data_IF_655323942434
#
_entry.id   IF_655323942434
#
_cell.length_a   1.000
_cell.length_b   1.000
_cell.length_c   1.000
_cell.angle_alpha   90.00
_cell.angle_beta   90.00
_cell.angle_gamma   90.00
#
_symmetry.space_group_name_H-M   'P 1'
#
loop_
_entity.id
_entity.type
_entity.pdbx_description
1 polymer ?
#
# COMPACT_ATOMS: atom_id res chain seq x y z
N UNK A 1 1.09 8.94 -27.28
CA UNK A 1 2.16 9.72 -26.26
C UNK A 1 3.20 9.93 -27.16
N UNK A 2 4.08 11.51 -27.63
CA UNK A 2 4.99 11.57 -27.73
C UNK A 2 5.98 11.30 -27.03
N UNK A 3 7.34 10.49 -27.77
CA UNK A 3 8.59 9.95 -27.00
C UNK A 3 9.12 10.37 -25.66
N UNK A 4 9.13 11.69 -25.68
CA UNK A 4 9.43 13.30 -24.59
C UNK A 4 8.98 12.42 -23.29
N UNK A 5 7.39 12.77 -23.75
CA UNK A 5 6.29 12.45 -22.94
C UNK A 5 6.26 10.71 -22.14
N UNK A 6 6.38 10.10 -22.70
CA UNK A 6 6.86 8.39 -22.22
C UNK A 6 7.99 8.36 -21.37
N UNK A 7 9.14 9.27 -21.96
CA UNK A 7 10.47 9.02 -20.86
C UNK A 7 10.14 9.92 -19.59
N UNK A 8 10.21 11.19 -19.36
CA UNK A 8 9.03 11.83 -18.56
C UNK A 8 8.40 11.23 -17.27
N UNK A 9 7.29 10.71 -18.12
CA UNK A 9 6.53 9.98 -17.17
C UNK A 9 7.01 8.72 -16.64
N UNK A 10 7.86 8.08 -17.06
CA UNK A 10 8.50 6.83 -17.23
C UNK A 10 9.88 7.27 -15.76
N UNK A 11 10.41 8.73 -15.86
CA UNK A 11 11.22 9.15 -14.92
C UNK A 11 10.81 9.33 -13.81
N UNK A 12 9.41 10.18 -13.44
CA UNK A 12 8.58 10.27 -12.44
C UNK A 12 8.07 8.84 -11.51
N UNK A 13 7.40 8.04 -12.21
CA UNK A 13 6.64 7.07 -11.73
C UNK A 13 7.93 6.18 -11.04
N UNK A 14 9.24 6.28 -11.88
CA UNK A 14 10.34 5.31 -10.90
C UNK A 14 10.82 5.99 -9.79
N UNK A 15 10.79 7.53 -10.28
CA UNK A 15 11.19 7.87 -8.47
C UNK A 15 10.33 7.99 -7.47
N UNK A 16 9.08 7.90 -7.72
CA UNK A 16 7.99 7.43 -6.90
C UNK A 16 7.99 5.89 -6.47
N UNK A 17 8.44 5.36 -7.04
CA UNK A 17 8.20 3.60 -6.61
C UNK A 17 9.35 3.64 -5.78
N UNK A 18 10.78 4.49 -6.32
CA UNK A 18 12.20 4.51 -5.42
C UNK A 18 11.64 5.19 -3.86
N UNK A 19 10.80 6.25 -4.01
CA UNK A 19 10.31 6.78 -2.86
C UNK A 19 9.53 5.70 -1.70
N UNK A 20 8.60 4.58 -2.85
CA UNK A 20 7.75 4.38 -2.03
C UNK A 20 8.45 2.79 -1.29
N UNK A 21 9.60 2.44 -1.97
CA UNK A 21 10.54 1.29 -1.14
C UNK A 21 11.09 1.94 -0.31
N UNK A 22 11.39 3.06 -0.60
CA UNK A 22 12.25 3.44 0.93
C UNK A 22 11.03 4.16 1.64
N UNK A 23 10.04 4.13 2.03
CA UNK A 23 9.04 4.03 3.02
C UNK A 23 9.06 2.91 3.39
N UNK A 24 8.75 1.97 2.49
CA UNK A 24 8.33 0.73 2.84
C UNK A 24 9.20 0.05 4.00
N UNK A 25 10.53 -0.34 3.38
CA UNK A 25 11.78 -0.51 4.14
C UNK A 25 12.16 0.12 5.82
N UNK A 26 11.37 1.54 5.65
CA UNK A 26 12.11 2.23 6.72
C UNK A 26 11.22 2.02 7.94
N UNK A 27 9.66 1.62 7.74
CA UNK A 27 8.59 0.99 8.39
C UNK A 27 9.06 -0.17 8.69
N UNK A 28 9.44 -0.48 7.71
CA UNK A 28 9.73 -2.25 8.13
C UNK A 28 11.13 -2.38 9.26
N UNK A 29 11.62 -1.43 8.85
CA UNK A 29 13.42 -1.85 9.96
C UNK A 29 13.11 -0.97 11.58
N UNK A 30 11.46 -0.59 11.31
CA UNK A 30 11.12 -0.37 12.90
C UNK A 30 10.72 -1.41 13.67
N UNK A 31 11.13 -1.48 15.06
CA UNK A 31 10.50 -2.93 15.68
C UNK A 31 9.52 -2.70 16.07
N UNK A 32 9.02 -3.49 16.92
CA UNK A 32 7.71 -3.90 17.00
C UNK A 32 6.65 -2.87 18.20
N UNK A 33 7.76 -2.29 19.03
CA UNK A 33 6.73 -1.56 19.95
C UNK A 33 6.56 0.40 19.16
N UNK A 34 7.69 0.27 18.31
CA UNK A 34 7.33 1.85 17.80
C UNK A 34 6.33 1.76 16.92
N UNK A 35 6.52 0.79 15.67
CA UNK A 35 5.43 0.63 14.75
C UNK A 35 4.18 0.53 15.45
N UNK A 36 3.94 -0.08 16.40
CA UNK A 36 2.77 -0.83 17.19
C UNK A 36 2.15 0.88 17.64
N UNK A 37 2.89 1.61 18.65
CA UNK A 37 2.38 3.24 19.21
C UNK A 37 2.57 4.01 18.03
N UNK A 38 3.25 3.81 16.69
CA UNK A 38 2.30 4.93 15.58
C UNK A 38 1.48 4.50 14.92
N UNK A 39 1.11 3.22 14.71
CA UNK A 39 -0.50 2.62 14.17
C UNK A 39 -1.36 2.87 15.46
N UNK A 40 -1.32 2.97 16.68
CA UNK A 40 -2.49 3.31 17.90
C UNK A 40 -2.69 4.79 17.91
N UNK A 41 -1.44 5.43 17.97
CA UNK A 41 -1.74 7.06 17.78
C UNK A 41 -2.75 7.52 16.18
N UNK A 42 -2.36 6.65 15.21
CA UNK A 42 -3.47 6.52 13.84
C UNK A 42 -4.61 6.54 14.50
N UNK A 43 -4.97 5.09 15.13
CA UNK A 43 -6.47 4.90 15.44
C UNK A 43 -6.80 5.39 15.91
N UNK A 44 -5.97 6.05 17.64
CA UNK A 44 -6.45 6.55 18.57
C UNK A 44 -7.52 8.13 17.63
N UNK A 45 -6.70 8.55 17.29
CA UNK A 45 -7.00 9.78 16.04
C UNK A 45 -8.80 9.58 15.16
N UNK A 46 -8.45 8.34 14.66
CA UNK A 46 -9.43 8.08 14.10
C UNK A 46 -10.75 7.97 15.01
N UNK A 47 -10.67 7.19 16.32
CA UNK A 47 -11.39 7.03 17.36
C UNK A 47 -11.82 8.38 17.65
N UNK A 48 -11.11 9.38 18.01
CA UNK A 48 -11.51 11.22 18.41
C UNK A 48 -12.22 11.57 17.59
N UNK A 49 -12.11 11.24 16.42
CA UNK A 49 -12.93 11.92 14.78
C UNK A 49 -14.17 11.35 14.63
N UNK A 50 -14.35 9.99 15.35
CA UNK A 50 -15.55 9.41 15.45
C UNK A 50 -16.50 9.52 16.15
N UNK A 51 -15.88 9.83 17.17
CA UNK A 51 -16.52 10.33 18.98
C UNK A 51 -17.17 11.62 18.60
N UNK A 52 -16.36 12.55 17.83
CA UNK A 52 -16.36 14.03 17.56
C UNK A 52 -17.93 13.63 16.93
N UNK A 53 -17.74 13.12 15.33
CA UNK A 53 -18.97 13.05 15.01
C UNK A 53 -20.13 12.09 15.42
N UNK A 54 -19.86 11.22 16.00
CA UNK A 54 -21.22 10.70 17.05
C UNK A 54 -21.61 11.46 18.63
N UNK A 55 -21.47 12.17 18.29
CA UNK A 55 -21.97 13.58 19.22
C UNK A 55 -21.24 13.78 20.49
N UNK A 56 -19.76 12.93 20.61
CA UNK A 56 -18.74 13.28 21.87
C UNK A 56 -19.10 12.62 23.07
N UNK A 57 -20.25 11.76 22.91
CA UNK A 57 -20.11 10.88 24.06
C UNK A 57 -19.62 10.28 25.17
N UNK A 58 -18.42 9.48 23.97
CA UNK A 58 -17.65 8.13 24.36
C UNK A 58 -16.58 8.65 25.59
N UNK A 59 -16.80 7.55 26.31
CA UNK A 59 -15.22 7.41 27.44
C UNK A 59 -13.98 7.56 27.35
N UNK A 60 -13.49 8.55 27.35
CA UNK A 60 -11.58 8.67 27.01
C UNK A 60 -11.09 6.59 27.29
N UNK A 61 -11.69 5.55 28.22
CA UNK A 61 -11.43 4.69 28.43
C UNK A 61 -11.88 4.04 27.10
N UNK A 62 -13.12 4.32 26.61
CA UNK A 62 -13.62 3.70 25.36
C UNK A 62 -12.59 4.04 24.25
N UNK A 63 -12.36 4.84 24.09
CA UNK A 63 -11.71 5.17 22.77
C UNK A 63 -10.23 4.84 23.06
N UNK A 64 -9.80 4.76 23.88
CA UNK A 64 -8.63 3.95 24.25
C UNK A 64 -8.39 2.38 23.94
N UNK A 65 -9.58 1.48 24.09
CA UNK A 65 -10.22 0.39 24.27
C UNK A 65 -9.85 0.04 22.97
N UNK A 66 -11.04 0.94 21.97
CA UNK A 66 -11.06 0.52 20.57
C UNK A 66 -9.73 0.97 19.61
N UNK A 67 -9.19 2.31 20.45
CA UNK A 67 -8.23 2.72 19.60
C UNK A 67 -6.99 1.42 19.35
N UNK A 68 -6.57 0.91 20.45
CA UNK A 68 -5.92 -0.64 20.65
C UNK A 68 -6.30 -1.86 19.85
N UNK A 69 -7.91 -1.80 19.85
CA UNK A 69 -8.44 -2.39 19.03
C UNK A 69 -7.92 -2.91 17.52
N UNK A 70 -8.28 -1.11 17.44
CA UNK A 70 -7.93 -0.88 15.64
C UNK A 70 -6.45 -0.74 15.10
N UNK A 71 -5.74 -0.94 16.06
CA UNK A 71 -4.15 -0.96 16.31
C UNK A 71 -3.24 -1.86 14.78
N UNK A 72 -4.14 -2.95 15.42
CA UNK A 72 -3.85 -4.28 14.16
C UNK A 72 -4.04 -3.88 12.41
N UNK A 73 -5.35 -3.82 12.43
CA UNK A 73 -6.24 -3.73 11.32
C UNK A 73 -5.60 -2.62 10.70
N UNK A 74 -5.51 -1.68 11.29
CA UNK A 74 -5.24 0.12 10.27
C UNK A 74 -3.73 -0.77 10.08
N UNK A 75 -2.59 -0.89 10.94
CA UNK A 75 -1.17 -1.30 10.47
C UNK A 75 -1.39 -2.43 8.99
N UNK A 76 -2.20 -3.09 9.05
CA UNK A 76 -2.41 -4.50 8.18
C UNK A 76 -3.07 -3.58 6.88
N UNK A 77 -3.88 -2.51 7.04
CA UNK A 77 -4.57 -1.75 5.81
C UNK A 77 -3.49 -0.91 5.55
N UNK A 78 -2.70 -0.31 6.12
CA UNK A 78 -1.48 0.57 5.50
C UNK A 78 -0.68 0.05 4.15
N UNK A 79 0.16 -1.52 5.30
CA UNK A 79 1.14 -2.18 4.34
C UNK A 79 -0.13 -2.74 3.01
N UNK A 80 -1.43 -3.45 3.21
CA UNK A 80 -1.66 -3.28 2.13
C UNK A 80 -1.90 -2.23 1.03
N UNK A 81 -2.21 -0.76 1.28
CA UNK A 81 -2.47 0.25 0.99
C UNK A 81 -0.63 0.42 0.23
N UNK A 82 0.31 0.50 1.21
CA UNK A 82 1.46 0.75 0.29
C UNK A 82 1.44 -0.25 -0.89
N UNK A 83 1.64 -1.52 -0.92
CA UNK A 83 1.89 -2.86 -2.02
C UNK A 83 0.67 -2.39 -3.33
N UNK A 84 -0.82 -1.92 -2.83
CA UNK A 84 -1.72 -1.23 -3.74
C UNK A 84 -1.02 -0.36 -5.07
N UNK A 85 -0.34 0.76 -3.92
CA UNK A 85 0.49 1.77 -4.80
C UNK A 85 1.48 1.60 -5.78
N UNK A 86 2.28 0.19 -4.86
CA UNK A 86 3.25 -0.85 -5.60
C UNK A 86 3.17 -0.88 -7.39
N UNK A 87 1.92 -1.59 -6.83
CA UNK A 87 0.85 -2.65 -7.94
C UNK A 87 0.81 -1.95 -9.52
N UNK A 88 -0.26 -0.35 -8.68
CA UNK A 88 -0.42 0.67 -10.12
C UNK A 88 0.62 1.24 -10.10
N UNK A 89 1.96 1.57 -9.52
CA UNK A 89 2.74 2.27 -10.26
C UNK A 89 3.41 1.59 -11.08
N UNK A 90 4.06 -0.07 -10.94
CA UNK A 90 4.88 -0.66 -11.66
C UNK A 90 3.54 -1.46 -13.20
N UNK A 91 2.35 -1.67 -12.88
CA UNK A 91 1.75 -1.81 -14.15
C UNK A 91 1.73 -0.66 -14.54
N UNK A 92 1.27 0.67 -14.48
CA UNK A 92 1.57 1.58 -15.27
C UNK A 92 2.42 1.90 -15.93
N UNK A 93 3.75 1.72 -15.77
CA UNK A 93 5.06 1.38 -16.35
C UNK A 93 5.01 0.58 -17.54
N UNK A 94 4.62 -0.86 -17.16
CA UNK A 94 4.12 -1.68 -18.32
C UNK A 94 3.14 -1.34 -19.17
N UNK A 95 2.43 -0.59 -19.00
CA UNK A 95 0.93 -0.04 -19.76
C UNK A 95 1.88 1.43 -20.56
N UNK A 96 3.08 2.05 -20.05
CA UNK A 96 3.04 3.36 -21.06
C UNK A 96 4.12 3.20 -22.38
N UNK A 97 4.58 2.09 -21.76
CA UNK A 97 5.58 1.41 -23.19
C UNK A 97 4.90 -0.19 -23.43
N UNK A 98 4.45 -1.08 -23.09
CA UNK A 98 3.95 -2.00 -23.87
C UNK A 98 1.98 -2.03 -23.87
N UNK A 99 1.37 -2.98 -24.60
CA UNK A 99 0.09 -2.68 -24.94
C UNK A 99 -0.46 -3.89 -24.13
N UNK A 100 -1.43 -3.42 -22.75
CA UNK A 100 -1.76 -3.94 -21.88
C UNK A 100 -2.03 -5.97 -21.97
N UNK A 101 -1.66 -6.90 -21.48
CA UNK A 101 -1.85 -8.57 -21.53
C UNK A 101 -1.55 -8.69 -20.51
N UNK A 102 -2.07 -10.02 -20.78
CA UNK A 102 -2.02 -10.89 -19.48
C UNK A 102 -0.79 -11.71 -18.86
N UNK A 103 0.32 -11.36 -19.50
CA UNK A 103 1.50 -11.10 -19.23
C UNK A 103 2.42 -10.44 -18.27
N UNK A 104 1.59 -9.02 -18.26
CA UNK A 104 2.72 -8.19 -17.96
C UNK A 104 1.52 -7.68 -16.54
N UNK A 105 0.59 -8.18 -16.62
CA UNK A 105 -0.57 -8.24 -15.43
C UNK A 105 0.65 -9.56 -14.30
N UNK A 106 0.21 -10.43 -14.94
CA UNK A 106 1.39 -11.66 -14.17
C UNK A 106 2.28 -11.08 -13.30
N UNK A 107 3.66 -10.37 -14.46
CA UNK A 107 4.95 -10.25 -13.93
C UNK A 107 4.84 -9.12 -12.97
N UNK A 108 3.63 -7.89 -12.79
CA UNK A 108 3.35 -7.05 -11.40
C UNK A 108 3.00 -7.15 -9.98
N UNK A 109 1.81 -8.84 -10.32
CA UNK A 109 2.00 -9.49 -9.47
C UNK A 109 2.76 -10.11 -8.80
N UNK A 110 3.74 -10.79 -9.46
CA UNK A 110 4.90 -11.90 -9.02
C UNK A 110 5.52 -10.40 -9.01
N UNK A 111 6.12 -9.38 -9.39
CA UNK A 111 7.33 -8.84 -8.46
C UNK A 111 6.34 -7.98 -7.20
N UNK A 112 5.57 -7.68 -7.02
CA UNK A 112 4.63 -7.47 -5.72
C UNK A 112 4.55 -8.70 -4.36
N UNK A 113 4.51 -9.32 -5.21
CA UNK A 113 4.74 -10.95 -3.94
C UNK A 113 6.48 -11.02 -3.72
N UNK A 114 7.18 -11.23 -4.96
CA UNK A 114 8.76 -10.97 -4.21
C UNK A 114 8.77 -9.89 -3.72
N UNK A 115 8.11 -8.87 -3.68
CA UNK A 115 8.30 -7.03 -2.78
C UNK A 115 8.11 -7.91 -1.42
N UNK A 116 6.39 -8.52 -1.08
CA UNK A 116 6.34 -8.99 -0.04
C UNK A 116 6.86 -9.84 0.87
N UNK A 117 7.46 -10.98 -0.04
CA UNK A 117 8.11 -11.93 1.13
C UNK A 117 9.34 -11.22 1.22
N UNK A 118 10.18 -10.30 0.33
CA UNK A 118 11.51 -9.46 1.09
C UNK A 118 11.40 -8.85 1.87
N UNK A 119 10.04 -8.02 2.26
CA UNK A 119 9.75 -7.48 3.41
C UNK A 119 9.23 -8.22 4.39
N UNK A 120 8.76 -9.31 4.78
CA UNK A 120 8.46 -10.26 5.57
C UNK A 120 9.76 -10.81 6.60
N UNK A 121 10.69 -11.20 5.47
CA UNK A 121 11.81 -11.50 5.93
C UNK A 121 12.76 -10.71 6.13
N UNK A 122 12.65 -9.39 5.69
CA UNK A 122 13.47 -8.20 6.38
C UNK A 122 13.20 -8.03 8.15
N UNK A 123 11.53 -7.98 8.30
CA UNK A 123 11.03 -7.94 9.16
C UNK A 123 11.18 -8.81 10.34
N UNK A 124 11.31 -10.43 9.96
CA UNK A 124 12.18 -11.13 10.51
C UNK A 124 13.24 -11.44 11.29
N UNK A 125 14.76 -10.25 10.57
CA UNK A 125 15.41 -9.93 11.52
C UNK A 125 15.01 -8.63 12.48
N UNK A 126 14.00 -8.23 12.58
CA UNK A 126 13.54 -6.89 13.24
C UNK A 126 13.80 -7.04 14.82
N UNK A 127 14.04 -6.93 15.71
CA UNK A 127 13.47 -7.46 16.99
C UNK A 127 11.63 -6.74 17.15
N UNK A 128 11.21 -7.88 17.90
CA UNK A 128 10.09 -7.67 18.40
C UNK A 128 8.62 -7.62 16.93
N UNK A 129 9.14 -8.31 15.78
CA UNK A 129 8.32 -8.36 14.81
C UNK A 129 8.23 -9.50 14.52
N UNK A 130 7.27 -10.31 13.87
CA UNK A 130 7.29 -11.48 13.28
C UNK A 130 6.95 -12.02 11.94
N UNK A 131 7.96 -12.63 11.12
CA UNK A 131 7.39 -12.84 9.84
C UNK A 131 6.21 -13.97 9.48
N UNK A 132 5.29 -12.96 9.23
CA UNK A 132 4.12 -14.04 8.99
C UNK A 132 3.47 -14.13 7.46
N UNK A 133 3.51 -14.94 6.89
CA UNK A 133 2.71 -15.95 5.56
C UNK A 133 1.66 -15.01 5.32
N UNK A 134 0.74 -15.32 6.35
CA UNK A 134 -0.85 -14.33 5.73
C UNK A 134 -0.64 -12.75 5.60
N UNK A 135 0.69 -12.40 5.96
CA UNK A 135 1.00 -10.80 5.81
C UNK A 135 1.28 -10.81 4.08
N UNK A 136 2.29 -11.51 3.96
CA UNK A 136 2.74 -11.77 2.42
C UNK A 136 1.12 -11.59 1.33
N UNK A 137 0.34 -12.32 2.06
CA UNK A 137 -0.76 -12.69 1.24
C UNK A 137 -1.29 -11.50 1.18
N UNK A 138 -1.72 -11.31 2.22
CA UNK A 138 -2.55 -9.83 2.45
C UNK A 138 -1.91 -8.07 1.01
N UNK A 139 -0.64 -8.67 1.56
CA UNK A 139 -0.12 -7.55 0.82
C UNK A 139 0.17 -7.57 -1.07
N UNK A 140 0.30 -8.43 -1.01
CA UNK A 140 0.14 -9.43 -2.53
C UNK A 140 -1.47 -8.83 -3.09
N UNK A 141 -2.52 -8.88 -1.86
CA UNK A 141 -4.02 -8.79 -2.68
C UNK A 141 -4.11 -7.23 -2.80
N UNK A 142 -3.23 -6.69 -2.06
CA UNK A 142 -3.19 -5.57 -2.24
C UNK A 142 -2.81 -4.68 -3.22
N UNK A 143 -1.20 -5.24 -3.64
CA UNK A 143 -0.90 -5.32 -4.86
C UNK A 143 -1.64 -5.65 -6.20
N UNK A 144 -2.25 -6.80 -6.35
CA UNK A 144 -3.66 -6.75 -7.00
C UNK A 144 -4.58 -5.98 -7.40
N UNK A 145 -4.83 -5.62 -6.26
CA UNK A 145 -5.95 -4.10 -6.38
C UNK A 145 -5.52 -2.86 -7.20
N UNK A 146 -4.12 -3.06 -6.97
CA UNK A 146 -3.59 -1.55 -7.26
C UNK A 146 -3.07 -1.65 -8.88
N UNK A 147 -2.59 -2.83 -9.10
CA UNK A 147 -2.74 -3.54 -10.77
C UNK A 147 -4.38 -3.16 -11.52
N UNK A 148 -5.35 -3.54 -10.92
CA UNK A 148 -6.47 -3.76 -11.11
C UNK A 148 -7.38 -2.02 -11.28
N UNK A 149 -6.74 -1.46 -10.46
CA UNK A 149 -7.40 0.03 -10.64
C UNK A 149 -6.21 0.59 -11.27
N UNK A 150 -5.75 0.16 -11.93
CA UNK A 150 -4.61 1.10 -12.69
C UNK A 150 -5.60 0.88 -14.38
N UNK A 151 -5.67 -0.71 -14.16
CA UNK A 151 -6.08 -1.08 -15.51
C UNK A 151 -7.60 -0.09 -15.86
N UNK A 152 -8.29 -0.01 -14.84
CA UNK A 152 -10.23 0.35 -14.68
C UNK A 152 -9.73 1.79 -15.22
N UNK A 153 -8.94 2.33 -14.24
CA UNK A 153 -8.72 4.10 -14.64
C UNK A 153 -8.05 4.01 -15.80
N UNK A 154 -7.32 3.22 -16.65
CA UNK A 154 -6.82 3.56 -18.10
C UNK A 154 -8.23 3.02 -19.26
N UNK A 155 -8.86 2.59 -18.72
CA UNK A 155 -10.23 1.88 -19.76
C UNK A 155 -11.27 3.21 -19.46
N UNK A 156 -11.04 3.31 -18.12
CA UNK A 156 -12.19 4.73 -18.18
C UNK A 156 -11.86 5.97 -19.05
N UNK A 157 -10.92 6.27 -18.52
CA UNK A 157 -9.91 7.64 -19.45
C UNK A 157 -10.54 7.36 -21.07
N UNK A 158 -9.83 6.21 -21.09
CA UNK A 158 -10.07 5.51 -22.86
C UNK A 158 -11.53 6.09 -23.74
N UNK A 159 -12.45 5.56 -22.29
CA UNK A 159 -13.64 5.09 -23.15
C UNK A 159 -14.50 6.70 -22.66
N UNK A 160 -14.07 8.04 -22.20
CA UNK A 160 -14.37 9.04 -21.72
C UNK A 160 -14.00 10.05 -23.13
N UNK A 161 -12.63 10.01 -23.43
CA UNK A 161 -12.15 10.31 -24.36
C UNK A 161 -12.06 9.80 -25.84
N UNK A 162 -12.78 9.01 -26.14
CA UNK A 162 -13.27 8.14 -27.66
C UNK A 162 -14.35 8.78 -27.90
N UNK A 163 -15.01 9.54 -26.77
CA UNK A 163 -16.19 10.76 -27.16
C UNK A 163 -15.88 11.62 -28.05
#
# INVERSE_FOLDING_TARGET
MRNKLRFIYTVVVVVLLLMLYFIIFSFSAQDGETSGSFSLTISRMGMKLWNGLTGGDWSSYMIEQMAAYFENPIRKLAHFAEYGVMGFLIHSLWMCWRRTSRRWILYSVIWVFLSAVADEVHQYFVPGRSGNIPDVFLDTCGGVTGVFLCILLVRLFKRIYRK
#
